data_IF_663153320233
#
_entry.id   IF_663153320233
#
_cell.length_a   1.000
_cell.length_b   1.000
_cell.length_c   1.000
_cell.angle_alpha   90.00
_cell.angle_beta   90.00
_cell.angle_gamma   90.00
#
_symmetry.space_group_name_H-M   'P 1'
#
loop_
_entity.id
_entity.type
_entity.pdbx_description
1 polymer ?
#
# COMPACT_ATOMS: atom_id res chain seq x y z
N UNK A 1 -50.70 0.31 -1.36
CA UNK A 1 -49.68 0.71 -0.76
C UNK A 1 -48.39 1.12 -1.68
N UNK A 2 -48.05 2.63 -1.83
CA UNK A 2 -47.08 2.89 -3.08
C UNK A 2 -45.66 2.98 -1.77
N UNK A 3 -44.86 2.28 -2.30
CA UNK A 3 -43.51 2.34 -1.39
C UNK A 3 -42.92 3.68 -2.23
N UNK A 4 -42.31 4.77 -1.38
CA UNK A 4 -41.24 6.09 -2.07
C UNK A 4 -39.97 5.38 -2.15
N UNK A 5 -39.79 5.60 -3.53
CA UNK A 5 -38.87 5.31 -4.17
C UNK A 5 -37.70 6.45 -3.45
N UNK A 6 -37.24 6.56 -2.36
CA UNK A 6 -35.74 7.52 -2.00
C UNK A 6 -34.64 7.10 -3.04
N UNK A 7 -35.02 8.49 -4.03
CA UNK A 7 -34.23 8.84 -5.15
C UNK A 7 -32.74 9.47 -4.19
N UNK A 8 -31.43 8.55 -4.14
CA UNK A 8 -30.21 8.10 -3.65
C UNK A 8 -30.09 7.36 -3.11
N UNK A 9 -30.29 6.46 -2.53
CA UNK A 9 -29.98 4.92 -1.90
C UNK A 9 -29.84 4.18 -2.58
N UNK A 10 -28.90 3.64 -3.83
CA UNK A 10 -29.23 2.67 -4.38
C UNK A 10 -28.61 1.28 -3.73
N UNK A 11 -29.32 -0.30 -3.49
CA UNK A 11 -28.83 -1.49 -2.72
C UNK A 11 -27.10 -1.31 -3.49
N UNK A 12 -27.00 -0.64 -4.70
CA UNK A 12 -25.13 -0.46 -5.26
C UNK A 12 -24.82 0.75 -4.10
N UNK A 13 -24.85 1.39 -3.96
CA UNK A 13 -24.26 2.32 -2.69
C UNK A 13 -24.01 1.55 -1.50
N UNK A 14 -25.33 1.05 -1.39
CA UNK A 14 -24.85 0.02 0.34
C UNK A 14 -23.90 -1.01 0.24
N UNK A 15 -24.21 -1.79 -0.95
CA UNK A 15 -23.05 -2.75 -1.63
C UNK A 15 -21.14 -2.58 -1.59
N UNK A 16 -21.41 -1.01 -1.84
CA UNK A 16 -20.35 -0.18 -2.28
C UNK A 16 -19.68 0.38 -0.93
N UNK A 17 -20.60 0.72 -0.27
CA UNK A 17 -20.09 1.09 1.11
C UNK A 17 -19.34 -0.13 2.03
N UNK A 18 -20.23 -1.52 1.84
CA UNK A 18 -19.44 -2.40 2.53
C UNK A 18 -18.77 -3.54 1.73
N UNK A 19 -18.07 -3.65 0.86
CA UNK A 19 -16.97 -3.26 -0.50
C UNK A 19 -16.00 -2.55 0.38
N UNK A 20 -15.76 -1.51 0.86
CA UNK A 20 -14.96 -0.33 0.98
C UNK A 20 -14.70 -0.39 2.45
N UNK A 21 -15.37 -0.88 3.02
CA UNK A 21 -15.50 -1.22 4.85
C UNK A 21 -14.47 -2.40 4.72
N UNK A 22 -15.13 -3.59 4.23
CA UNK A 22 -13.61 -4.46 3.57
C UNK A 22 -12.43 -4.55 3.65
N UNK A 23 -12.72 -3.68 2.51
CA UNK A 23 -10.93 -3.47 1.74
C UNK A 23 -9.86 -2.59 2.92
N UNK A 24 -10.48 -1.34 3.47
CA UNK A 24 -10.16 -0.82 4.73
C UNK A 24 -9.88 -1.34 5.76
N UNK A 25 -10.40 -2.54 6.14
CA UNK A 25 -10.08 -3.28 6.86
C UNK A 25 -9.09 -4.39 6.51
N UNK A 26 -8.37 -4.55 5.63
CA UNK A 26 -7.26 -5.10 5.05
C UNK A 26 -7.61 -6.64 4.54
N UNK A 27 -8.99 -6.86 4.33
CA UNK A 27 -9.04 -8.04 3.59
C UNK A 27 -9.13 -8.60 2.38
N UNK A 28 -8.75 -9.77 2.46
CA UNK A 28 -8.18 -10.39 0.99
C UNK A 28 -9.14 -10.08 -0.37
N UNK A 29 -8.83 -9.92 -1.41
CA UNK A 29 -9.78 -9.95 -2.71
C UNK A 29 -10.85 -11.02 -2.63
N UNK A 30 -10.57 -12.37 -2.57
CA UNK A 30 -11.08 -13.24 -2.15
C UNK A 30 -11.98 -13.62 -1.09
N UNK A 31 -11.48 -13.03 0.15
CA UNK A 31 -12.68 -12.56 1.22
C UNK A 31 -13.67 -11.74 0.85
N UNK A 32 -13.45 -10.95 0.02
CA UNK A 32 -14.48 -9.70 -0.28
C UNK A 32 -15.66 -10.46 -1.76
N UNK A 33 -14.90 -10.89 -2.46
CA UNK A 33 -15.26 -11.86 -3.34
C UNK A 33 -16.48 -12.34 -2.66
N UNK A 34 -15.86 -13.55 -1.49
CA UNK A 34 -16.86 -14.58 -1.52
C UNK A 34 -18.12 -14.01 -0.44
N UNK A 35 -17.73 -12.86 0.12
CA UNK A 35 -18.99 -11.94 1.05
C UNK A 35 -19.67 -11.30 0.46
N UNK A 36 -19.20 -10.89 -0.77
CA UNK A 36 -20.37 -10.28 -1.85
C UNK A 36 -20.78 -11.17 -2.85
N UNK A 37 -20.83 -12.43 -2.63
CA UNK A 37 -21.74 -13.55 -3.41
C UNK A 37 -21.23 -13.46 -4.82
N UNK A 38 -19.84 -13.08 -5.30
CA UNK A 38 -19.33 -12.73 -6.54
C UNK A 38 -18.61 -14.38 -7.01
N UNK A 39 -19.20 -14.08 -8.31
CA UNK A 39 -18.29 -15.71 -8.62
C UNK A 39 -17.26 -15.93 -9.36
N UNK A 40 -16.23 -14.89 -9.73
CA UNK A 40 -14.60 -14.68 -9.16
C UNK A 40 -14.48 -13.66 -9.05
N UNK A 41 -13.63 -13.36 -8.80
CA UNK A 41 -12.29 -12.30 -7.83
C UNK A 41 -12.31 -11.51 -9.36
N UNK A 42 -12.21 -11.77 -10.31
CA UNK A 42 -11.90 -10.96 -11.46
C UNK A 42 -12.98 -10.03 -11.29
N UNK A 43 -14.24 -10.62 -11.72
CA UNK A 43 -15.69 -9.55 -11.11
C UNK A 43 -15.72 -8.46 -10.09
N UNK A 44 -15.23 -9.15 -8.71
CA UNK A 44 -14.40 -7.63 -8.01
C UNK A 44 -13.75 -6.77 -8.17
N UNK A 45 -12.56 -7.16 -8.31
CA UNK A 45 -11.63 -6.29 -9.25
C UNK A 45 -11.73 -5.78 -9.82
N UNK A 46 -12.66 -5.80 -10.94
CA UNK A 46 -13.29 -5.11 -12.14
C UNK A 46 -14.21 -3.70 -11.35
N UNK A 47 -14.76 -3.92 -10.40
CA UNK A 47 -15.66 -2.80 -9.34
C UNK A 47 -15.33 -2.06 -8.64
N UNK A 48 -13.99 -2.98 -7.96
CA UNK A 48 -13.29 -2.26 -6.44
C UNK A 48 -11.80 -2.14 -6.20
N UNK A 49 -11.20 -2.65 -7.33
CA UNK A 49 -9.71 -2.50 -7.01
C UNK A 49 -9.39 -0.96 -7.11
N UNK A 50 -10.00 -0.06 -7.45
CA UNK A 50 -9.39 1.28 -7.18
C UNK A 50 -9.43 1.43 -5.60
N UNK A 51 -10.30 0.86 -4.62
CA UNK A 51 -10.02 0.74 -3.36
C UNK A 51 -9.02 0.36 -2.78
N UNK A 52 -8.17 -0.54 -3.34
CA UNK A 52 -7.48 -1.20 -2.39
C UNK A 52 -6.26 -0.01 -2.83
N UNK A 53 -5.46 -0.10 -1.61
CA UNK A 53 -4.23 0.78 -1.20
C UNK A 53 -2.93 0.54 -2.28
N UNK A 54 -2.83 1.14 -2.89
CA UNK A 54 -1.17 0.71 -4.06
C UNK A 54 -0.26 -0.04 -3.05
N UNK A 55 -0.20 -0.77 -3.00
CA UNK A 55 0.46 -2.34 -2.66
C UNK A 55 1.94 -2.44 -2.39
N UNK A 56 2.15 -1.70 -3.57
CA UNK A 56 3.39 -1.81 -4.15
C UNK A 56 4.54 -1.50 -2.98
N UNK A 57 4.41 -0.47 -2.24
CA UNK A 57 5.53 -0.18 -1.15
C UNK A 57 5.56 -1.11 -0.36
N UNK A 58 4.80 -1.46 0.38
CA UNK A 58 4.54 -2.49 1.37
C UNK A 58 4.56 -3.52 0.84
N UNK A 59 4.58 -4.03 -0.19
CA UNK A 59 5.17 -5.30 -0.88
C UNK A 59 6.33 -5.43 -0.81
N UNK A 60 7.14 -4.06 -1.45
CA UNK A 60 8.74 -3.92 -1.61
C UNK A 60 9.16 -3.96 -0.67
N UNK A 61 8.32 -3.37 0.55
CA UNK A 61 8.87 -3.40 1.69
C UNK A 61 8.99 -4.99 2.62
N UNK A 62 7.87 -5.49 2.13
CA UNK A 62 7.86 -6.96 2.95
C UNK A 62 8.29 -8.08 1.93
N UNK A 63 9.04 -7.86 1.09
CA UNK A 63 10.38 -8.62 0.45
C UNK A 63 11.18 -8.55 0.60
N UNK A 64 11.84 -6.74 0.80
CA UNK A 64 13.03 -6.29 1.35
C UNK A 64 13.39 -7.03 2.76
N UNK A 65 12.47 -7.11 4.04
CA UNK A 65 12.68 -7.44 4.93
C UNK A 65 12.26 -9.43 4.95
N UNK A 66 11.98 -9.75 4.22
CA UNK A 66 12.13 -11.07 4.05
C UNK A 66 13.49 -11.58 3.57
N UNK A 67 13.88 -10.87 2.62
CA UNK A 67 15.26 -11.42 2.31
C UNK A 67 16.36 -10.58 2.93
N UNK A 68 16.35 -9.98 3.81
CA UNK A 68 17.04 -8.93 4.66
C UNK A 68 18.06 -8.15 4.51
N UNK A 69 17.46 -7.23 3.29
CA UNK A 69 17.66 -6.57 2.61
C UNK A 69 17.48 -5.13 4.00
N UNK A 70 17.97 -5.12 5.14
CA UNK A 70 17.65 -3.77 5.99
C UNK A 70 17.46 -2.54 5.31
N UNK A 71 16.63 -1.87 6.27
CA UNK A 71 15.83 -0.51 5.62
C UNK A 71 16.82 0.49 5.14
N UNK A 72 16.80 0.67 3.67
CA UNK A 72 17.88 1.24 2.81
C UNK A 72 18.51 2.65 4.13
N UNK A 73 19.00 2.61 5.11
CA UNK A 73 19.38 3.51 5.94
C UNK A 73 19.51 4.78 5.22
N UNK A 74 18.56 5.80 5.00
CA UNK A 74 18.68 7.28 4.87
C UNK A 74 19.90 7.69 4.98
N UNK A 75 21.03 7.55 4.19
CA UNK A 75 22.46 8.28 4.45
C UNK A 75 21.93 9.71 4.58
N UNK A 76 22.19 9.62 6.45
CA UNK A 76 22.31 11.04 6.98
C UNK A 76 23.20 12.14 6.39
N UNK A 77 23.30 13.07 6.21
CA UNK A 77 23.99 13.68 5.54
C UNK A 77 24.94 14.46 6.81
N UNK A 78 26.43 13.49 6.77
CA UNK A 78 27.39 13.80 7.15
C UNK A 78 28.02 15.11 7.43
N UNK A 79 28.35 15.64 8.36
CA UNK A 79 28.30 17.03 8.42
C UNK A 79 29.98 16.90 8.17
N UNK A 80 30.09 17.61 7.05
CA UNK A 80 31.51 18.04 6.44
C UNK A 80 33.01 18.13 7.14
N UNK A 81 32.92 18.71 8.60
CA UNK A 81 33.93 18.64 9.51
C UNK A 81 34.67 17.75 9.75
N UNK A 82 35.01 16.51 9.26
CA UNK A 82 36.15 15.83 10.24
C UNK A 82 37.20 15.31 8.91
N UNK A 83 36.96 16.08 8.03
CA UNK A 83 38.07 15.88 7.17
C UNK A 83 39.47 16.10 7.33
N UNK A 84 40.00 15.46 8.30
CA UNK A 84 41.57 15.39 8.83
C UNK A 84 42.71 15.71 7.54
N UNK A 85 43.27 16.76 7.57
CA UNK A 85 44.32 16.72 6.21
C UNK A 85 45.34 15.60 6.76
N UNK A 86 45.37 14.63 5.52
CA UNK A 86 46.20 13.78 5.80
C UNK A 86 47.86 14.71 5.68
N UNK A 87 48.76 13.94 6.44
CA UNK A 87 50.12 14.34 6.90
C UNK A 87 50.87 13.50 6.03
N UNK A 88 50.35 13.91 4.71
CA UNK A 88 52.34 12.82 4.12
C UNK A 88 52.35 14.45 3.04
N UNK A 89 53.14 14.98 3.35
CA UNK A 89 54.13 15.84 2.46
C UNK A 89 55.38 16.47 3.62
N UNK A 90 56.43 15.51 3.81
CA UNK A 90 57.47 15.83 4.02
C UNK A 90 58.65 14.48 3.50
N UNK A 91 58.98 15.35 2.33
CA UNK A 91 60.54 15.23 2.34
C UNK A 91 60.85 14.08 0.69
N UNK A 92 61.39 14.59 0.07
CA UNK A 92 62.78 14.99 -0.51
C UNK A 92 63.17 15.45 -1.73
N UNK A 93 64.08 16.14 -1.35
CA UNK A 93 64.73 17.03 -2.79
C UNK A 93 64.43 18.32 -3.44
#
# INVERSE_FOLDING_TARGET
MAVAKLDGFDLHELRHYYASLLIRYGESVKTVQARLGHKSAEETLNTYSHLWPDSDDRGRDAVDAALGAGPAEKSGNFPDSQRTPNPSAHHRT
#
